data_IF_123171654824
#
_entry.id   IF_123171654824
#
_cell.length_a   1.000
_cell.length_b   1.000
_cell.length_c   1.000
_cell.angle_alpha   90.00
_cell.angle_beta   90.00
_cell.angle_gamma   90.00
#
_symmetry.space_group_name_H-M   'P 1'
#
loop_
_entity.id
_entity.type
_entity.pdbx_description
1 polymer ?
#
# COMPACT_ATOMS: atom_id res chain seq x y z
N UNK A 1 -18.90 7.42 -6.99
CA UNK A 1 -18.55 6.06 -6.63
C UNK A 1 -20.22 5.36 -6.82
N UNK A 2 -20.56 4.28 -6.98
CA UNK A 2 -21.40 4.19 -6.52
C UNK A 2 -22.05 2.77 -5.52
N UNK A 3 -22.94 3.19 -4.32
CA UNK A 3 -23.04 2.09 -3.28
C UNK A 3 -23.23 0.82 -3.63
N UNK A 4 -22.54 -0.05 -3.57
CA UNK A 4 -23.09 -1.68 -3.04
C UNK A 4 -23.23 -1.74 -1.63
N UNK A 5 -24.77 -2.44 -0.99
CA UNK A 5 -25.52 -2.75 -0.47
C UNK A 5 -24.94 -3.84 0.05
N UNK A 6 -24.23 -4.70 1.34
CA UNK A 6 -23.81 -5.37 1.38
C UNK A 6 -25.20 -6.00 2.86
N UNK A 7 -25.17 -7.72 2.73
CA UNK A 7 -26.37 -7.87 3.74
C UNK A 7 -26.12 -7.87 4.91
N UNK A 8 -24.64 -7.27 5.71
CA UNK A 8 -24.59 -7.07 6.71
C UNK A 8 -25.18 -5.43 7.43
N UNK A 9 -25.15 -4.89 6.12
CA UNK A 9 -25.84 -3.29 6.37
C UNK A 9 -27.21 -2.96 6.55
N UNK A 10 -27.80 -4.27 7.03
CA UNK A 10 -29.60 -4.32 7.97
C UNK A 10 -30.05 -2.83 6.79
N UNK A 11 -30.44 -3.03 5.68
CA UNK A 11 -30.90 -1.90 4.73
C UNK A 11 -31.76 -3.19 3.54
N UNK A 12 -32.27 -2.73 3.03
CA UNK A 12 -33.47 -3.40 2.15
C UNK A 12 -32.21 -3.75 0.63
N UNK A 13 -31.67 -4.25 0.76
CA UNK A 13 -30.25 -4.65 -0.16
C UNK A 13 -30.48 -5.08 -1.34
N UNK A 14 -31.52 -5.36 -1.84
CA UNK A 14 -32.16 -6.13 -2.74
C UNK A 14 -32.40 -4.98 -3.53
N UNK A 15 -33.38 -4.16 -3.55
CA UNK A 15 -34.12 -2.75 -4.11
C UNK A 15 -33.02 -1.73 -4.66
N UNK A 16 -31.92 -1.37 -3.13
CA UNK A 16 -31.17 -0.44 -3.89
C UNK A 16 -29.96 -1.11 -4.33
N UNK A 17 -29.70 -2.22 -4.56
CA UNK A 17 -28.65 -2.58 -5.40
C UNK A 17 -29.39 -2.79 -6.82
N UNK A 18 -30.52 -3.20 -7.42
CA UNK A 18 -31.18 -2.75 -8.40
C UNK A 18 -31.04 -1.42 -9.16
N UNK A 19 -31.21 -0.30 -8.82
CA UNK A 19 -30.79 1.19 -9.24
C UNK A 19 -29.48 1.49 -9.50
N UNK A 20 -28.59 0.47 -8.27
CA UNK A 20 -26.86 0.56 -8.91
C UNK A 20 -26.39 0.00 -10.16
N UNK A 21 -27.36 -1.17 -9.83
CA UNK A 21 -27.06 -2.64 -11.58
C UNK A 21 -27.71 -1.24 -12.57
N UNK A 22 -28.54 -1.22 -12.34
CA UNK A 22 -29.24 0.15 -14.17
C UNK A 22 -28.37 1.00 -14.19
N UNK A 23 -27.84 1.59 -13.16
CA UNK A 23 -26.76 2.72 -13.62
C UNK A 23 -25.54 2.41 -14.05
N UNK A 24 -25.17 0.99 -13.44
CA UNK A 24 -23.92 0.26 -14.01
C UNK A 24 -23.84 -0.20 -15.27
N UNK A 25 -25.02 -0.78 -16.06
CA UNK A 25 -25.25 -1.30 -17.30
C UNK A 25 -25.45 0.12 -18.30
N UNK A 26 -26.22 1.17 -17.54
CA UNK A 26 -26.06 2.08 -18.77
C UNK A 26 -24.57 3.00 -19.16
N UNK A 27 -23.79 2.86 -17.84
CA UNK A 27 -22.70 3.09 -17.98
C UNK A 27 -21.73 2.16 -18.89
N UNK A 28 -22.00 0.68 -19.12
CA UNK A 28 -21.21 0.06 -19.64
C UNK A 28 -21.67 -0.19 -21.18
N UNK A 29 -23.08 0.39 -21.26
CA UNK A 29 -23.63 0.48 -22.52
C UNK A 29 -23.45 1.31 -23.31
N UNK A 30 -23.04 2.86 -22.52
CA UNK A 30 -22.28 3.74 -23.26
C UNK A 30 -20.39 3.75 -23.14
N UNK A 31 -19.86 2.51 -23.21
CA UNK A 31 -18.39 1.83 -23.31
C UNK A 31 -17.69 2.53 -22.31
N UNK A 32 -18.32 3.10 -21.10
CA UNK A 32 -17.19 3.46 -19.91
C UNK A 32 -16.90 2.06 -19.11
N UNK A 33 -16.47 2.06 -18.46
CA UNK A 33 -15.22 1.84 -17.27
C UNK A 33 -16.14 1.76 -16.14
N UNK A 34 -15.78 0.60 -15.55
CA UNK A 34 -16.46 0.28 -13.91
C UNK A 34 -15.10 -0.51 -12.87
N UNK A 35 -14.99 0.76 -11.72
CA UNK A 35 -13.89 -0.52 -10.97
C UNK A 35 -14.55 -0.63 -9.81
N UNK A 36 -14.48 -2.18 -9.63
CA UNK A 36 -14.72 -2.98 -8.17
C UNK A 36 -14.17 -3.45 -7.65
N UNK A 37 -14.12 -3.65 -6.64
CA UNK A 37 -13.24 -4.14 -5.75
C UNK A 37 -13.70 -5.88 -5.15
N UNK A 38 -13.21 -6.86 -5.61
CA UNK A 38 -13.75 -7.63 -5.78
C UNK A 38 -14.03 -8.68 -4.62
N UNK A 39 -12.66 -8.27 -3.85
CA UNK A 39 -13.01 -9.17 -2.76
C UNK A 39 -14.29 -8.48 -1.52
N UNK A 40 -14.72 -7.43 -1.80
CA UNK A 40 -15.93 -6.96 -1.06
C UNK A 40 -15.27 -6.87 0.52
N UNK A 41 -14.27 -6.89 0.83
CA UNK A 41 -13.55 -6.00 2.32
C UNK A 41 -12.62 -5.46 2.23
N UNK A 42 -11.64 -5.09 3.53
CA UNK A 42 -10.51 -4.60 3.60
C UNK A 42 -9.97 -4.84 4.75
N UNK A 43 -8.81 -5.35 5.01
CA UNK A 43 -8.04 -5.68 6.15
C UNK A 43 -7.11 -4.48 6.81
N UNK A 44 -7.43 -4.77 7.85
CA UNK A 44 -6.53 -3.36 8.65
C UNK A 44 -4.65 -3.88 8.85
N UNK A 45 -4.39 -4.68 8.18
CA UNK A 45 -3.00 -5.18 7.61
C UNK A 45 -2.80 -5.66 6.14
N UNK A 46 -1.51 -5.17 5.84
CA UNK A 46 -1.03 -5.71 4.71
C UNK A 46 -1.28 -7.07 4.89
N UNK A 47 -2.15 -8.50 4.38
CA UNK A 47 -1.90 -9.32 3.96
C UNK A 47 -1.07 -9.51 2.46
N UNK A 48 -0.31 -10.41 2.35
CA UNK A 48 0.41 -10.94 1.23
C UNK A 48 -0.61 -12.20 0.54
N UNK A 49 -1.67 -12.09 0.90
CA UNK A 49 -2.91 -12.97 0.30
C UNK A 49 -4.16 -12.29 -1.00
N UNK A 50 -4.62 -13.20 -1.34
CA UNK A 50 -6.20 -12.72 -1.97
C UNK A 50 -7.22 -13.26 -1.54
N UNK A 51 -7.93 -13.13 -0.81
CA UNK A 51 -8.95 -13.67 -0.28
C UNK A 51 -10.05 -14.00 -1.70
N UNK A 52 -11.17 -15.06 -1.87
CA UNK A 52 -11.71 -15.46 -2.79
C UNK A 52 -12.54 -13.58 -3.31
N UNK A 53 -12.57 -13.95 -4.58
CA UNK A 53 -13.51 -12.61 -4.89
C UNK A 53 -14.74 -13.14 -5.18
N UNK A 54 -16.01 -12.00 -5.07
CA UNK A 54 -16.92 -12.15 -5.01
C UNK A 54 -17.61 -12.12 -6.62
N UNK A 55 -18.67 -12.64 -7.12
CA UNK A 55 -19.52 -12.91 -8.20
C UNK A 55 -20.12 -11.79 -8.47
N UNK A 56 -19.78 -10.38 -8.21
CA UNK A 56 -20.70 -9.47 -8.49
C UNK A 56 -19.78 -8.80 -9.96
N UNK A 57 -18.88 -9.24 -10.35
CA UNK A 57 -18.58 -8.15 -11.37
C UNK A 57 -18.74 -9.07 -12.59
N UNK A 58 -18.77 -10.21 -12.49
CA UNK A 58 -19.41 -10.59 -13.39
C UNK A 58 -21.04 -10.73 -13.63
N UNK A 59 -21.74 -10.50 -12.63
CA UNK A 59 -22.99 -10.51 -12.60
C UNK A 59 -23.45 -9.02 -13.65
N UNK A 60 -22.84 -8.22 -13.25
CA UNK A 60 -22.98 -6.80 -13.88
C UNK A 60 -22.54 -6.85 -14.91
N UNK A 61 -21.62 -7.21 -15.14
CA UNK A 61 -21.16 -7.55 -17.03
C UNK A 61 -22.11 -8.39 -17.86
N UNK A 62 -22.73 -9.22 -16.64
CA UNK A 62 -23.73 -10.15 -18.09
C UNK A 62 -24.73 -9.46 -18.08
N UNK A 63 -25.33 -8.79 -16.73
CA UNK A 63 -27.01 -7.75 -16.55
C UNK A 63 -26.44 -6.77 -17.78
N UNK A 64 -25.70 -6.23 -17.84
CA UNK A 64 -24.98 -5.03 -19.20
C UNK A 64 -25.57 -5.59 -20.19
N UNK A 65 -24.71 -6.72 -20.67
CA UNK A 65 -25.14 -7.41 -22.14
C UNK A 65 -26.03 -8.44 -22.37
N UNK A 66 -27.16 -8.30 -21.38
CA UNK A 66 -28.76 -9.21 -21.47
C UNK A 66 -29.31 -7.57 -22.04
N UNK A 67 -29.04 -6.48 -21.36
CA UNK A 67 -30.00 -5.14 -21.29
C UNK A 67 -29.67 -3.99 -22.91
N UNK A 68 -28.16 -4.44 -22.95
CA UNK A 68 -27.75 -4.22 -24.58
C UNK A 68 -27.70 -5.09 -25.55
N UNK A 69 -28.55 -6.08 -25.68
CA UNK A 69 -29.10 -7.42 -26.50
C UNK A 69 -27.66 -7.89 -27.28
N UNK A 70 -26.54 -8.02 -26.28
CA UNK A 70 -25.23 -8.41 -26.67
C UNK A 70 -24.52 -7.65 -27.71
N UNK A 71 -25.08 -6.35 -27.98
CA UNK A 71 -24.66 -5.51 -29.40
C UNK A 71 -22.89 -5.31 -28.88
N UNK A 72 -22.57 -4.70 -27.77
CA UNK A 72 -21.40 -4.13 -27.05
C UNK A 72 -20.79 -5.24 -26.50
N UNK A 73 -19.25 -5.54 -26.76
CA UNK A 73 -18.99 -6.49 -25.99
C UNK A 73 -18.53 -5.77 -24.87
N UNK A 74 -18.45 -6.62 -23.82
CA UNK A 74 -18.16 -6.05 -21.95
C UNK A 74 -16.76 -6.96 -21.74
N UNK A 75 -15.35 -6.43 -20.86
CA UNK A 75 -14.66 -7.25 -20.57
C UNK A 75 -14.62 -6.95 -19.02
N UNK A 76 -14.15 -8.03 -18.81
CA UNK A 76 -13.37 -8.28 -17.31
C UNK A 76 -11.96 -8.16 -17.23
N UNK A 77 -10.95 -7.43 -16.20
CA UNK A 77 -10.00 -7.47 -16.31
C UNK A 77 -9.63 -7.61 -14.76
N UNK A 78 -8.36 -8.42 -14.47
CA UNK A 78 -8.45 -8.20 -13.16
C UNK A 78 -7.03 -7.45 -12.58
N UNK A 79 -7.08 -6.57 -12.15
CA UNK A 79 -5.99 -5.44 -11.38
C UNK A 79 -5.40 -5.71 -10.13
N UNK A 80 -3.71 -6.43 -10.05
CA UNK A 80 -3.65 -6.77 -8.84
C UNK A 80 -2.87 -5.07 -8.18
N UNK A 81 -3.12 -4.80 -7.14
CA UNK A 81 -2.76 -3.50 -6.51
C UNK A 81 -2.01 -3.68 -5.22
N UNK A 82 -0.79 -3.53 -5.35
CA UNK A 82 0.63 -4.14 -4.72
C UNK A 82 1.60 -2.63 -4.03
N UNK A 83 0.58 -2.54 -2.46
CA UNK A 83 1.67 -1.60 -1.85
C UNK A 83 2.92 -2.04 -1.21
N UNK A 84 3.86 -1.43 -1.02
CA UNK A 84 4.61 -1.54 -0.28
C UNK A 84 4.11 -1.37 1.66
N UNK A 85 3.22 0.07 1.51
CA UNK A 85 2.75 -0.17 2.81
C UNK A 85 1.48 0.85 2.77
N UNK A 86 0.10 0.98 2.82
CA UNK A 86 -0.96 2.13 2.53
C UNK A 86 -1.27 3.06 3.51
N UNK A 87 -0.33 3.09 5.01
CA UNK A 87 -0.25 3.98 5.46
C UNK A 87 0.95 4.81 5.34
N UNK A 88 2.14 4.58 5.16
CA UNK A 88 3.61 5.46 5.27
C UNK A 88 3.31 6.36 4.25
N UNK A 89 4.09 7.54 4.39
CA UNK A 89 3.88 8.30 3.34
C UNK A 89 5.38 7.72 2.28
N UNK A 90 5.48 8.54 1.31
CA UNK A 90 6.22 7.92 -0.09
C UNK A 90 6.37 6.52 -0.20
N UNK A 91 5.42 5.57 0.24
CA UNK A 91 5.66 4.26 -0.20
C UNK A 91 4.93 4.10 -1.74
N UNK A 92 6.14 3.23 -2.00
CA UNK A 92 5.76 2.25 -3.68
C UNK A 92 4.20 1.54 -3.50
N UNK A 93 3.67 1.68 -4.45
CA UNK A 93 2.59 1.19 -5.85
C UNK A 93 2.37 0.50 -7.01
N UNK A 94 2.66 -0.42 -7.20
CA UNK A 94 2.74 -1.26 -8.25
C UNK A 94 1.08 -2.14 -8.79
N UNK A 95 0.59 -1.10 -9.34
CA UNK A 95 -0.85 -2.08 -10.13
C UNK A 95 -0.52 -2.63 -11.41
N UNK A 96 -0.43 -4.43 -11.57
CA UNK A 96 -0.32 -4.35 -12.34
C UNK A 96 -1.81 -5.32 -13.14
N UNK A 97 -1.71 -5.38 -14.29
CA UNK A 97 -2.90 -5.67 -15.39
C UNK A 97 -3.18 -7.08 -15.62
N UNK A 98 -3.97 -8.09 -15.31
CA UNK A 98 -4.31 -9.40 -15.82
C UNK A 98 -4.96 -9.43 -17.21
N UNK A 99 -5.18 -10.40 -18.01
CA UNK A 99 -5.97 -10.66 -19.41
C UNK A 99 -7.60 -10.39 -18.98
N UNK A 100 -7.94 -9.89 -20.27
CA UNK A 100 -8.93 -9.34 -20.49
C UNK A 100 -9.85 -10.24 -20.84
N UNK A 101 -11.05 -10.82 -19.77
CA UNK A 101 -12.04 -11.95 -20.17
C UNK A 101 -13.31 -11.27 -20.97
N UNK A 102 -13.49 -11.56 -22.23
CA UNK A 102 -14.97 -11.31 -23.37
C UNK A 102 -15.92 -11.72 -22.65
N UNK A 103 -16.77 -11.12 -22.18
CA UNK A 103 -18.00 -11.70 -21.68
C UNK A 103 -18.89 -12.23 -22.89
N UNK A 104 -18.82 -12.17 -23.83
CA UNK A 104 -19.41 -12.20 -25.25
C UNK A 104 -19.54 -13.73 -25.35
N UNK A 105 -17.97 -14.28 -25.26
CA UNK A 105 -17.60 -15.43 -25.56
C UNK A 105 -18.44 -16.18 -24.50
N UNK A 106 -19.09 -16.03 -23.57
CA UNK A 106 -19.72 -17.03 -22.67
C UNK A 106 -21.13 -16.72 -23.09
N UNK A 107 -21.64 -16.29 -24.28
CA UNK A 107 -23.02 -16.12 -24.23
C UNK A 107 -23.75 -17.70 -24.51
N UNK A 108 -23.45 -18.27 -25.14
CA UNK A 108 -24.28 -19.77 -25.00
C UNK A 108 -23.99 -20.25 -23.97
N UNK A 109 -23.21 -20.47 -23.04
CA UNK A 109 -23.21 -21.03 -21.75
C UNK A 109 -24.14 -19.83 -20.80
N UNK A 110 -23.88 -18.94 -21.12
CA UNK A 110 -24.62 -18.24 -20.30
C UNK A 110 -26.35 -18.29 -20.59
N UNK A 111 -26.74 -17.77 -21.58
CA UNK A 111 -27.69 -18.78 -22.24
C UNK A 111 -28.58 -19.97 -21.65
N UNK A 112 -27.93 -21.28 -21.18
CA UNK A 112 -28.08 -22.35 -20.89
C UNK A 112 -28.04 -22.29 -19.52
N UNK A 113 -26.88 -21.71 -18.88
CA UNK A 113 -26.92 -21.98 -17.37
C UNK A 113 -26.22 -20.28 -16.51
N UNK A 114 -26.98 -19.42 -16.17
CA UNK A 114 -26.50 -18.21 -15.97
C UNK A 114 -25.46 -18.56 -14.90
N UNK A 115 -25.72 -19.11 -13.50
CA UNK A 115 -25.23 -19.11 -12.35
C UNK A 115 -24.07 -19.99 -12.67
N UNK A 116 -24.23 -21.11 -13.28
CA UNK A 116 -22.71 -22.20 -13.45
C UNK A 116 -21.57 -20.92 -14.20
N UNK A 117 -21.72 -20.37 -15.59
CA UNK A 117 -21.18 -19.45 -16.23
C UNK A 117 -20.73 -18.25 -15.33
N UNK A 118 -21.62 -17.41 -14.73
CA UNK A 118 -20.98 -16.58 -14.02
C UNK A 118 -20.28 -17.09 -13.23
N UNK A 119 -19.92 -18.57 -12.21
CA UNK A 119 -19.32 -18.64 -11.25
C UNK A 119 -17.87 -19.33 -11.95
N UNK A 120 -18.24 -19.57 -13.38
CA UNK A 120 -16.84 -19.56 -13.84
C UNK A 120 -16.13 -18.92 -14.84
N UNK A 121 -16.94 -17.81 -15.09
CA UNK A 121 -16.25 -16.53 -15.29
C UNK A 121 -15.13 -15.95 -13.93
N UNK A 122 -16.03 -16.18 -13.24
CA UNK A 122 -15.26 -15.84 -11.92
C UNK A 122 -14.15 -16.08 -11.51
N UNK A 123 -13.95 -18.00 -11.28
CA UNK A 123 -13.30 -18.34 -11.03
C UNK A 123 -11.83 -18.61 -12.00
N UNK A 124 -11.92 -18.37 -13.34
CA UNK A 124 -10.45 -17.62 -13.91
C UNK A 124 -10.07 -16.36 -13.69
N UNK A 125 -11.02 -15.10 -13.39
CA UNK A 125 -10.93 -13.77 -13.07
C UNK A 125 -9.98 -14.01 -11.86
N UNK A 126 -10.62 -14.76 -10.63
CA UNK A 126 -9.81 -15.08 -9.43
C UNK A 126 -8.38 -15.46 -9.97
N UNK A 127 -8.15 -16.64 -10.62
CA UNK A 127 -7.23 -17.36 -10.53
C UNK A 127 -5.79 -16.30 -11.42
N UNK A 128 -6.77 -15.54 -12.72
CA UNK A 128 -5.64 -14.82 -13.02
C UNK A 128 -5.17 -13.46 -11.94
N UNK A 129 -6.06 -12.87 -11.16
CA UNK A 129 -5.56 -11.84 -9.97
C UNK A 129 -4.88 -12.56 -9.31
N UNK A 130 -4.70 -14.19 -8.91
CA UNK A 130 -3.64 -14.64 -8.16
C UNK A 130 -2.11 -14.23 -8.34
N UNK A 131 -1.92 -14.22 -9.48
CA UNK A 131 -0.81 -14.26 -10.89
C UNK A 131 -0.23 -12.44 -10.40
N UNK A 132 -1.13 -11.71 -10.05
CA UNK A 132 -0.95 -10.38 -10.25
C UNK A 132 -0.29 -9.94 -8.94
N UNK A 133 -0.51 -10.14 -7.60
CA UNK A 133 0.07 -10.17 -6.18
C UNK A 133 1.00 -11.33 -5.61
N UNK A 134 1.70 -11.19 -5.12
CA UNK A 134 2.42 -12.51 -3.98
C UNK A 134 0.88 -12.72 -3.50
N UNK A 135 0.55 -13.80 -3.44
CA UNK A 135 -0.76 -14.80 -2.87
C UNK A 135 -0.39 -16.20 -2.21
N UNK A 136 0.12 -15.60 -0.53
CA UNK A 136 0.40 -16.99 0.22
C UNK A 136 -0.74 -17.34 1.07
N UNK A 137 -1.02 -18.42 0.46
CA UNK A 137 -2.33 -19.30 0.86
C UNK A 137 -2.54 -19.14 2.52
N UNK A 138 -1.89 -19.36 3.64
CA UNK A 138 -2.18 -19.14 4.78
C UNK A 138 -1.73 -18.23 5.55
N UNK A 139 -2.20 -17.30 6.81
CA UNK A 139 -1.80 -16.62 7.11
C UNK A 139 -0.43 -16.98 8.28
N UNK A 140 0.28 -17.94 8.41
CA UNK A 140 1.31 -17.83 9.11
C UNK A 140 2.13 -18.06 8.07
N UNK A 141 2.05 -18.69 7.04
CA UNK A 141 3.15 -18.42 5.57
C UNK A 141 3.40 -16.94 5.21
N UNK A 142 1.79 -16.16 5.19
CA UNK A 142 2.24 -14.78 4.72
C UNK A 142 3.31 -14.07 5.60
N UNK A 143 2.95 -14.14 7.33
CA UNK A 143 4.13 -13.88 7.72
C UNK A 143 5.18 -14.20 7.36
N UNK A 144 5.86 -15.26 7.27
CA UNK A 144 6.92 -15.46 7.44
C UNK A 144 7.44 -15.56 5.66
N UNK A 145 6.80 -14.88 4.80
CA UNK A 145 6.99 -14.83 3.81
C UNK A 145 7.56 -13.01 3.99
N UNK A 146 6.52 -12.38 4.41
CA UNK A 146 7.35 -11.11 5.02
C UNK A 146 8.34 -10.69 5.74
N UNK A 147 8.54 -11.98 6.90
CA UNK A 147 10.26 -11.84 7.57
C UNK A 147 10.61 -12.63 6.64
N UNK A 148 11.04 -13.03 5.62
CA UNK A 148 11.73 -13.56 4.28
C UNK A 148 12.28 -12.10 3.55
N UNK A 149 10.95 -11.42 3.55
CA UNK A 149 11.72 -10.38 2.68
C UNK A 149 12.56 -9.06 3.76
N UNK A 150 11.90 -9.18 4.73
CA UNK A 150 12.36 -8.11 5.73
C UNK A 150 13.70 -8.36 5.86
N UNK A 151 14.15 -9.86 6.20
CA UNK A 151 15.84 -10.08 6.61
C UNK A 151 16.50 -9.79 4.84
N UNK A 152 15.88 -10.36 3.93
CA UNK A 152 16.64 -10.27 2.49
C UNK A 152 17.21 -9.05 2.14
N UNK A 153 15.75 -8.30 2.29
CA UNK A 153 15.60 -7.04 1.83
C UNK A 153 15.43 -6.71 0.45
N UNK A 154 15.29 -8.32 -0.30
CA UNK A 154 15.01 -7.84 -1.74
C UNK A 154 13.45 -8.31 -2.22
N UNK A 155 12.75 -8.08 -0.97
CA UNK A 155 11.47 -7.82 -1.57
C UNK A 155 10.61 -6.89 -1.33
N UNK A 156 8.99 -6.55 -1.20
CA UNK A 156 8.34 -5.49 -1.20
C UNK A 156 8.03 -4.88 0.36
N UNK A 157 9.09 -5.28 1.18
CA UNK A 157 8.79 -5.03 2.43
C UNK A 157 9.13 -3.70 2.54
N UNK A 158 8.09 -2.65 3.59
CA UNK A 158 8.16 -1.55 3.68
C UNK A 158 9.34 -0.41 4.14
N UNK A 159 9.57 -1.44 5.17
CA UNK A 159 11.01 -0.73 5.81
C UNK A 159 12.26 -1.21 5.59
N UNK A 160 12.31 -2.61 5.16
CA UNK A 160 13.40 -3.39 4.54
C UNK A 160 13.48 -3.58 3.69
N UNK A 161 14.01 -2.92 2.70
CA UNK A 161 14.54 -3.40 0.97
C UNK A 161 15.35 -2.78 0.86
N UNK A 162 16.44 -3.33 -0.39
CA UNK A 162 17.56 -2.39 -1.00
C UNK A 162 16.80 -1.21 -2.39
N UNK A 163 17.29 -0.24 -2.04
CA UNK A 163 16.59 1.00 -2.92
C UNK A 163 17.39 0.81 -4.04
N UNK A 164 18.51 0.27 -4.16
CA UNK A 164 19.38 0.14 -5.36
C UNK A 164 18.61 -0.76 -6.58
N UNK A 165 17.42 -1.73 -5.56
CA UNK A 165 16.17 -2.64 -6.71
C UNK A 165 15.13 -2.22 -7.28
N UNK A 166 14.69 -1.89 -7.93
CA UNK A 166 13.42 -1.29 -8.58
C UNK A 166 12.20 -2.07 -7.66
N UNK A 167 11.02 -1.01 -7.50
CA UNK A 167 10.00 -1.77 -7.37
C UNK A 167 9.35 -2.46 -7.83
N UNK A 168 9.54 -2.70 -8.93
CA UNK A 168 9.13 -4.18 -10.45
C UNK A 168 9.68 -5.25 -9.75
N UNK A 169 11.33 -5.32 -10.05
CA UNK A 169 11.96 -6.49 -9.37
C UNK A 169 11.63 -6.99 -8.26
N UNK A 170 11.32 -5.73 -7.05
CA UNK A 170 10.94 -6.25 -5.45
C UNK A 170 9.76 -7.05 -5.66
N UNK A 171 8.67 -6.71 -6.53
CA UNK A 171 7.41 -7.33 -6.38
C UNK A 171 7.91 -8.75 -7.22
N UNK A 172 8.73 -8.55 -8.38
CA UNK A 172 8.51 -10.46 -8.84
C UNK A 172 9.25 -11.02 -8.32
N UNK A 173 10.38 -10.46 -7.40
CA UNK A 173 10.97 -11.43 -6.20
C UNK A 173 9.59 -11.62 -5.15
N UNK A 174 9.10 -11.04 -4.58
CA UNK A 174 8.18 -11.30 -3.84
C UNK A 174 7.26 -12.11 -4.57
N UNK A 175 6.62 -12.17 -5.50
CA UNK A 175 5.68 -13.18 -6.48
C UNK A 175 6.39 -14.87 -6.43
N UNK A 176 7.68 -14.79 -6.79
CA UNK A 176 8.50 -16.05 -6.89
C UNK A 176 8.55 -16.62 -5.38
N UNK A 177 9.00 -16.13 -4.26
CA UNK A 177 9.05 -16.23 -3.12
C UNK A 177 7.28 -17.02 -2.48
N UNK A 178 6.73 -16.24 -3.03
CA UNK A 178 5.12 -16.59 -3.08
C UNK A 178 4.75 -18.00 -3.37
N UNK A 179 5.26 -18.29 -4.48
CA UNK A 179 5.05 -19.57 -5.25
C UNK A 179 5.39 -19.89 -4.59
N UNK A 180 6.77 -20.42 -4.66
CA UNK A 180 8.11 -21.01 -3.59
C UNK A 180 7.27 -21.92 -2.54
N UNK A 181 7.32 -20.95 -1.48
CA UNK A 181 6.42 -20.61 -0.14
C UNK A 181 5.14 -21.80 -0.07
N UNK A 182 4.41 -21.67 -1.07
CA UNK A 182 3.14 -22.16 -1.08
C UNK A 182 3.04 -23.50 -2.04
N UNK A 183 4.83 -24.11 -2.25
CA UNK A 183 4.85 -25.53 -2.65
C UNK A 183 5.58 -26.33 -1.50
N UNK A 184 5.90 -25.33 -0.85
CA UNK A 184 6.64 -26.13 0.30
C UNK A 184 6.26 -25.45 1.71
N UNK A 185 4.73 -26.37 2.37
CA UNK A 185 4.40 -26.43 3.31
C UNK A 185 4.69 -26.51 4.58
N UNK A 186 4.35 -25.75 5.95
CA UNK A 186 5.59 -26.19 7.31
C UNK A 186 4.88 -27.86 7.38
N UNK A 187 3.88 -28.78 7.13
CA UNK A 187 3.22 -30.02 7.52
C UNK A 187 4.19 -30.97 6.90
N UNK A 188 5.19 -30.38 5.61
CA UNK A 188 5.92 -31.27 5.28
C UNK A 188 7.21 -30.87 4.65
N UNK A 189 7.74 -29.80 5.74
CA UNK A 189 8.96 -28.83 5.62
C UNK A 189 9.64 -28.79 7.05
N UNK A 190 10.19 -29.71 7.44
CA UNK A 190 10.61 -29.35 9.35
C UNK A 190 12.08 -28.32 8.73
N UNK A 191 12.71 -28.40 8.00
CA UNK A 191 13.42 -27.17 7.77
C UNK A 191 13.45 -25.69 7.59
N UNK A 192 11.60 -25.73 7.16
CA UNK A 192 11.12 -24.48 7.26
C UNK A 192 10.75 -24.22 8.46
N UNK A 193 10.13 -24.93 8.88
CA UNK A 193 9.92 -24.57 10.33
C UNK A 193 10.44 -24.36 11.78
N UNK A 194 12.07 -24.99 11.69
CA UNK A 194 13.01 -24.87 12.43
C UNK A 194 13.38 -22.92 11.57
N UNK A 195 13.63 -22.84 10.94
CA UNK A 195 13.86 -21.58 10.24
C UNK A 195 13.30 -20.53 10.38
N UNK A 196 10.95 -20.93 10.54
CA UNK A 196 10.39 -19.91 11.12
C UNK A 196 10.47 -19.70 12.84
N UNK A 197 10.89 -20.93 13.07
CA UNK A 197 11.47 -20.46 15.22
C UNK A 197 12.66 -19.84 15.40
N UNK A 198 13.48 -19.87 14.15
CA UNK A 198 15.06 -18.93 14.43
C UNK A 198 14.40 -17.70 14.26
N UNK A 199 13.79 -17.49 13.11
CA UNK A 199 13.63 -15.94 13.00
C UNK A 199 12.67 -15.52 13.57
N UNK A 200 11.76 -16.05 14.68
CA UNK A 200 10.61 -15.61 15.42
C UNK A 200 11.82 -15.15 16.93
N UNK A 201 12.58 -16.46 17.39
CA UNK A 201 13.75 -15.69 18.56
C UNK A 201 14.20 -14.67 18.05
N UNK A 202 14.83 -14.50 16.82
CA UNK A 202 15.29 -13.41 16.44
C UNK A 202 14.42 -11.92 16.00
N UNK A 203 13.45 -11.91 15.91
CA UNK A 203 12.70 -11.01 16.15
C UNK A 203 11.83 -10.55 17.91
N UNK A 204 12.13 -11.43 18.89
CA UNK A 204 11.79 -11.65 19.96
C UNK A 204 13.05 -10.65 20.89
N UNK A 205 14.19 -11.13 20.21
CA UNK A 205 15.63 -10.38 20.79
C UNK A 205 15.89 -9.42 20.24
N UNK A 206 15.07 -9.03 19.23
CA UNK A 206 15.18 -7.68 18.97
C UNK A 206 14.71 -6.82 19.73
N UNK A 207 13.02 -7.39 20.05
CA UNK A 207 12.23 -6.86 20.77
C UNK A 207 12.37 -6.28 22.51
N UNK A 208 13.42 -7.88 23.00
CA UNK A 208 14.23 -7.55 24.25
C UNK A 208 14.90 -6.09 23.87
N UNK A 209 15.71 -5.82 22.91
CA UNK A 209 16.71 -5.46 22.94
C UNK A 209 15.87 -4.02 22.76
N UNK A 210 14.82 -3.75 22.61
CA UNK A 210 14.12 -2.60 21.95
C UNK A 210 14.94 -2.02 20.79
N UNK A 211 15.03 -2.89 19.63
CA UNK A 211 15.77 -2.47 18.37
C UNK A 211 14.74 -2.66 17.35
N UNK A 212 14.56 -2.49 16.84
CA UNK A 212 14.17 -2.75 15.28
C UNK A 212 15.15 -3.05 14.05
N UNK A 213 14.76 -3.75 13.10
CA UNK A 213 15.39 -4.37 12.18
C UNK A 213 16.02 -3.80 11.44
N UNK A 214 15.15 -2.57 11.23
CA UNK A 214 15.49 -1.27 10.16
C UNK A 214 16.44 -1.00 10.87
N UNK A 215 16.54 -0.50 12.20
CA UNK A 215 17.17 0.60 13.21
C UNK A 215 18.81 -0.44 13.21
N UNK A 216 18.60 -2.08 13.33
CA UNK A 216 20.07 -2.48 13.48
C UNK A 216 20.32 -2.80 12.00
N UNK A 217 20.15 -2.91 11.38
CA UNK A 217 20.66 -2.62 9.66
C UNK A 217 21.35 -1.29 9.56
N UNK A 218 20.97 -0.05 9.80
CA UNK A 218 21.60 0.70 9.74
C UNK A 218 22.79 1.56 11.06
N UNK A 219 22.56 0.56 11.81
CA UNK A 219 23.84 0.80 12.66
C UNK A 219 24.96 -0.15 12.03
N UNK A 220 24.69 -0.92 11.65
CA UNK A 220 25.74 -1.58 11.31
C UNK A 220 26.40 -1.93 9.80
N UNK A 221 25.64 -1.87 8.72
CA UNK A 221 26.00 -1.61 7.37
C UNK A 221 26.28 -0.56 6.96
N UNK A 222 25.93 0.54 7.16
CA UNK A 222 25.06 2.19 7.05
C UNK A 222 25.76 2.92 7.92
N UNK A 223 26.72 3.10 8.74
CA UNK A 223 27.72 4.54 8.97
C UNK A 223 28.08 5.46 8.31
N UNK A 224 28.04 5.06 6.97
CA UNK A 224 28.75 6.41 5.93
C UNK A 224 27.36 7.31 5.66
N UNK A 225 26.37 7.04 5.52
CA UNK A 225 25.20 7.02 5.28
C UNK A 225 24.96 8.64 6.01
N UNK A 226 25.27 8.74 7.23
CA UNK A 226 25.23 9.53 8.29
C UNK A 226 25.85 11.31 7.89
N UNK A 227 26.62 11.19 6.88
CA UNK A 227 27.32 12.89 6.67
C UNK A 227 26.53 13.14 5.39
N UNK A 228 25.90 12.17 4.13
CA UNK A 228 24.92 12.59 3.12
C UNK A 228 23.85 12.70 3.78
N UNK A 229 23.29 12.16 5.12
CA UNK A 229 22.20 12.32 5.61
C UNK A 229 21.88 13.51 6.09
N UNK A 230 23.09 14.16 7.08
CA UNK A 230 22.96 15.26 7.49
C UNK A 230 23.09 16.70 6.15
N UNK A 231 23.68 16.71 5.32
CA UNK A 231 23.90 17.74 3.73
C UNK A 231 22.35 17.80 3.73
N UNK A 232 21.59 16.51 3.79
CA UNK A 232 20.04 16.38 3.24
C UNK A 232 19.75 17.32 3.88
N UNK A 233 19.66 16.83 5.42
CA UNK A 233 18.97 17.74 6.29
C UNK A 233 19.12 19.50 6.09
N UNK A 234 20.74 19.63 6.11
CA UNK A 234 20.77 20.85 5.87
C UNK A 234 20.12 21.79 4.65
N UNK A 235 20.17 20.82 3.65
CA UNK A 235 20.05 21.15 1.97
C UNK A 235 18.35 21.13 2.17
N UNK A 236 17.39 20.97 3.13
CA UNK A 236 15.95 21.10 2.76
C UNK A 236 15.63 21.69 4.30
N UNK A 237 16.59 22.22 5.35
CA UNK A 237 16.08 22.89 6.73
C UNK A 237 15.33 23.89 6.05
N UNK A 238 15.91 25.55 5.37
CA UNK A 238 15.27 26.18 5.36
C UNK A 238 13.54 26.19 5.02
N UNK A 239 13.36 25.24 4.24
CA UNK A 239 11.98 24.80 3.22
C UNK A 239 11.05 23.82 4.93
N UNK A 240 12.24 23.07 5.38
CA UNK A 240 11.68 22.92 6.33
C UNK A 240 11.02 23.71 7.85
N UNK A 241 11.62 24.73 7.89
CA UNK A 241 11.46 25.50 8.68
C UNK A 241 10.07 26.24 8.11
N UNK A 242 9.90 26.81 7.05
CA UNK A 242 8.50 26.96 6.46
C UNK A 242 7.47 25.94 6.65
N UNK A 243 7.88 24.52 6.12
CA UNK A 243 6.61 23.71 6.49
C UNK A 243 6.19 23.60 7.74
N UNK A 244 7.27 23.68 9.18
CA UNK A 244 6.84 24.11 9.98
C UNK A 244 5.62 24.73 10.90
N UNK A 245 6.05 25.66 10.24
CA UNK A 245 5.41 27.43 10.20
C UNK A 245 3.76 26.66 9.70
N UNK A 246 3.57 26.41 8.58
CA UNK A 246 2.70 26.58 7.48
C UNK A 246 1.75 25.06 8.11
N UNK A 247 2.18 24.09 8.57
CA UNK A 247 1.79 22.91 7.96
C UNK A 247 2.06 22.16 9.79
N UNK A 248 2.80 21.83 10.51
CA UNK A 248 3.16 21.08 11.73
C UNK A 248 2.10 20.91 12.32
N UNK A 249 1.60 22.08 12.90
CA UNK A 249 0.29 21.91 13.89
C UNK A 249 -0.99 21.48 13.54
N UNK A 250 -1.04 21.60 11.89
CA UNK A 250 -2.23 20.67 11.77
C UNK A 250 -2.00 19.61 11.48
N UNK A 251 -1.31 18.86 10.73
CA UNK A 251 -0.69 18.01 10.62
C UNK A 251 -0.38 16.71 11.53
N UNK A 252 -0.14 17.57 12.84
CA UNK A 252 0.17 16.46 14.18
C UNK A 252 -1.26 16.38 14.84
N UNK A 253 -2.37 17.66 14.83
CA UNK A 253 -3.33 17.66 15.08
C UNK A 253 -4.67 16.40 14.37
N UNK A 254 -4.11 16.73 12.83
CA UNK A 254 -4.87 15.98 12.04
C UNK A 254 -4.41 14.44 12.58
N UNK A 255 -3.62 13.90 12.57
CA UNK A 255 -2.63 12.30 12.63
C UNK A 255 -3.34 12.19 14.34
N UNK A 256 -3.16 12.54 15.23
CA UNK A 256 -4.19 12.59 16.24
C UNK A 256 -5.15 12.37 16.63
N UNK A 257 -5.96 13.22 15.82
CA UNK A 257 -7.50 13.10 15.98
C UNK A 257 -7.74 11.78 14.83
N UNK A 258 -7.20 11.70 13.51
CA UNK A 258 -7.56 10.43 13.27
C UNK A 258 -7.14 9.15 13.74
N UNK A 259 -6.24 9.30 14.19
CA UNK A 259 -5.54 7.56 14.92
C UNK A 259 -6.48 7.69 15.85
N UNK A 260 -7.30 8.40 17.27
CA UNK A 260 -8.13 8.27 17.93
C UNK A 260 -9.29 8.33 17.44
N UNK A 261 -10.06 8.22 16.42
CA UNK A 261 -11.18 8.40 16.29
C UNK A 261 -11.39 7.50 15.28
N UNK A 262 -10.62 6.92 14.02
CA UNK A 262 -11.15 5.85 13.39
C UNK A 262 -10.11 4.94 14.00
N UNK A 263 -11.17 3.49 14.06
CA UNK A 263 -10.67 2.41 14.95
C UNK A 263 -10.19 1.59 13.94
N UNK A 264 -10.23 1.58 13.04
CA UNK A 264 -9.77 1.01 11.62
C UNK A 264 -8.44 1.29 11.63
N UNK A 265 -7.14 0.74 11.12
CA UNK A 265 -5.62 1.40 10.76
C UNK A 265 -5.72 1.90 9.44
N UNK A 266 -6.12 1.12 8.03
CA UNK A 266 -6.20 0.72 6.71
C UNK A 266 -7.15 2.32 6.60
N UNK A 267 -7.90 3.11 7.07
CA UNK A 267 -7.94 4.57 6.75
C UNK A 267 -7.29 5.73 7.53
N UNK A 268 -5.96 5.11 7.90
CA UNK A 268 -5.50 6.41 8.49
C UNK A 268 -4.62 7.39 7.54
N UNK A 269 -4.00 6.45 6.49
CA UNK A 269 -3.05 7.12 5.47
C UNK A 269 -4.34 8.01 4.92
N UNK A 270 -4.93 7.25 4.24
CA UNK A 270 -5.85 8.29 3.22
C UNK A 270 -6.81 9.19 3.92
N UNK A 271 -7.33 9.13 4.62
CA UNK A 271 -7.89 9.81 5.53
C UNK A 271 -7.23 11.59 6.18
N UNK A 272 -5.50 11.05 6.37
CA UNK A 272 -4.99 12.64 6.96
C UNK A 272 -4.77 12.57 5.59
N UNK A 273 -4.06 12.13 4.55
CA UNK A 273 -4.01 13.23 3.23
C UNK A 273 -5.37 13.76 3.15
N UNK A 274 -6.15 13.06 2.56
CA UNK A 274 -7.61 14.54 2.51
C UNK A 274 -7.75 15.39 3.40
N UNK A 275 -7.80 15.13 4.71
CA UNK A 275 -7.69 16.56 5.97
C UNK A 275 -6.48 17.17 5.46
N UNK A 276 -5.56 16.80 5.48
CA UNK A 276 -4.08 17.61 5.14
C UNK A 276 -4.81 18.44 3.89
N UNK A 277 -4.72 17.64 3.18
CA UNK A 277 -5.10 18.68 1.61
C UNK A 277 -6.17 19.70 1.81
N UNK A 278 -7.34 19.51 3.07
CA UNK A 278 -7.96 20.75 2.81
C UNK A 278 -7.78 21.99 3.98
N UNK A 279 -7.13 21.10 4.79
CA UNK A 279 -6.96 21.84 6.18
C UNK A 279 -5.88 22.89 6.22
N UNK A 280 -4.83 22.42 5.43
CA UNK A 280 -3.33 22.84 5.70
C UNK A 280 -3.87 24.39 4.86
N UNK A 281 -4.20 24.22 3.67
CA UNK A 281 -4.69 25.45 2.55
C UNK A 281 -5.41 26.70 3.54
N UNK A 282 -6.49 25.94 3.99
CA UNK A 282 -7.51 26.81 4.18
C UNK A 282 -6.48 27.27 5.60
N UNK A 283 -5.97 27.02 6.76
CA UNK A 283 -5.19 27.62 7.90
C UNK A 283 -3.92 28.89 7.03
N UNK A 284 -3.84 28.61 5.82
CA UNK A 284 -2.91 29.25 4.95
C UNK A 284 -3.48 30.48 4.32
N UNK A 285 -5.02 30.77 4.26
CA UNK A 285 -5.56 31.63 3.64
C UNK A 285 -5.33 32.95 4.31
N UNK A 286 -5.31 32.80 5.28
CA UNK A 286 -4.92 34.73 6.20
C UNK A 286 -3.35 34.78 5.68
N UNK A 287 -2.25 33.94 5.83
CA UNK A 287 -1.38 34.09 5.33
C UNK A 287 -0.88 34.74 4.23
N UNK A 288 -1.54 33.86 2.88
CA UNK A 288 -2.22 34.24 1.44
C UNK A 288 -2.47 35.92 1.43
N UNK A 289 -3.71 36.30 2.26
CA UNK A 289 -4.30 37.34 2.28
C UNK A 289 -3.08 38.73 2.53
N UNK A 290 -2.26 38.13 3.97
CA UNK A 290 -1.54 38.98 4.22
C UNK A 290 -0.12 39.52 3.47
N UNK A 291 0.21 38.07 2.53
CA UNK A 291 1.65 38.04 1.83
C UNK A 291 1.07 39.39 0.23
N UNK A 292 -0.05 38.91 0.15
CA UNK A 292 -0.85 39.95 -1.34
C UNK A 292 -0.44 41.19 -0.70
N UNK A 293 -0.90 42.06 0.59
CA UNK A 293 -0.96 43.34 0.95
C UNK A 293 0.30 43.57 1.54
N UNK A 294 1.69 42.28 1.65
CA UNK A 294 2.94 43.12 2.14
C UNK A 294 3.82 42.92 1.31
N UNK A 295 3.45 42.77 -0.48
CA UNK A 295 4.42 43.07 -1.48
C UNK A 295 3.76 44.08 -1.87
N UNK A 296 4.74 45.39 -2.19
CA UNK A 296 4.55 46.34 -2.94
C UNK A 296 4.86 46.36 -4.33
N UNK A 297 4.93 45.25 -5.48
CA UNK A 297 5.05 45.01 -6.83
C UNK A 297 3.88 45.51 -7.43
N UNK A 298 3.87 45.65 -8.42
CA UNK A 298 1.90 45.72 -9.72
C UNK A 298 1.64 44.73 -8.76
N UNK A 299 0.22 44.92 -9.04
CA UNK A 299 -0.95 44.03 -8.42
C UNK A 299 -1.03 42.43 -9.18
N UNK A 300 -0.72 42.34 -10.53
CA UNK A 300 -0.98 41.18 -11.00
C UNK A 300 0.72 40.14 -10.41
N UNK A 301 1.44 40.80 -10.28
CA UNK A 301 2.74 40.21 -10.11
C UNK A 301 2.65 39.88 -8.21
N UNK A 302 2.17 40.52 -7.53
CA UNK A 302 1.27 40.08 -6.13
C UNK A 302 1.30 38.79 -6.08
N UNK A 303 -0.40 38.24 -7.10
CA UNK A 303 -1.03 37.59 -7.12
C UNK A 303 -0.40 36.09 -8.02
N UNK A 304 0.80 36.39 -8.62
CA UNK A 304 1.59 35.59 -9.24
C UNK A 304 2.39 34.78 -8.13
N UNK A 305 3.36 35.66 -7.31
CA UNK A 305 4.15 35.11 -6.13
C UNK A 305 3.38 34.64 -4.70
N UNK A 306 2.28 35.07 -4.43
CA UNK A 306 1.66 34.92 -3.28
C UNK A 306 1.13 33.32 -3.88
N UNK A 307 0.34 33.38 -4.60
CA UNK A 307 -0.35 32.10 -5.37
C UNK A 307 1.11 30.97 -5.90
N UNK A 308 2.13 31.56 -6.33
CA UNK A 308 2.91 30.15 -6.29
C UNK A 308 3.93 29.85 -4.82
N UNK A 309 3.91 31.22 -3.65
CA UNK A 309 4.29 30.48 -2.87
C UNK A 309 3.28 29.37 -1.94
N UNK A 310 1.73 29.63 -1.90
CA UNK A 310 0.70 29.31 -1.34
C UNK A 310 0.45 27.74 -2.02
N UNK A 311 0.93 27.15 -3.20
CA UNK A 311 0.82 25.84 -3.65
C UNK A 311 1.93 25.55 -3.29
N UNK A 312 3.65 25.80 -2.95
CA UNK A 312 4.36 25.50 -2.66
C UNK A 312 4.20 25.02 -1.31
N UNK A 313 3.56 25.64 -0.32
CA UNK A 313 3.66 24.87 1.06
C UNK A 313 3.28 23.22 1.28
N UNK A 314 2.64 23.00 0.40
CA UNK A 314 2.62 21.59 0.35
C UNK A 314 4.06 20.68 0.02
N UNK A 315 5.23 21.56 -0.94
CA UNK A 315 6.47 21.07 -0.79
C UNK A 315 7.16 21.13 0.33
N UNK A 316 7.05 22.40 0.99
CA UNK A 316 7.49 23.11 2.63
C UNK A 316 7.20 22.23 3.67
N UNK A 317 5.50 21.58 3.52
CA UNK A 317 5.37 20.35 4.51
C UNK A 317 6.74 18.68 4.52
N UNK A 318 6.58 18.47 2.72
CA UNK A 318 7.20 17.30 2.91
C UNK A 318 8.63 17.36 3.32
N UNK A 319 9.02 18.92 2.77
CA UNK A 319 10.22 18.93 3.70
C UNK A 319 10.55 18.92 4.86
N UNK A 320 9.40 19.32 5.41
CA UNK A 320 9.55 19.07 6.94
C UNK A 320 9.22 18.00 7.73
N UNK A 321 8.20 17.06 6.96
CA UNK A 321 8.26 15.89 7.33
C UNK A 321 9.51 14.84 7.37
N UNK A 322 10.06 15.19 6.01
CA UNK A 322 11.57 14.14 5.41
C UNK A 322 12.65 14.90 6.50
N UNK A 323 12.69 16.32 7.33
CA UNK A 323 13.92 16.44 8.02
C UNK A 323 13.38 15.82 9.48
N UNK A 324 12.29 16.07 9.54
CA UNK A 324 11.91 15.21 11.00
C UNK A 324 12.01 13.73 11.06
N UNK A 325 11.88 13.20 10.16
CA UNK A 325 11.96 11.74 10.30
C UNK A 325 13.42 11.40 10.11
N UNK A 326 14.75 12.27 9.24
CA UNK A 326 15.57 11.82 9.40
C UNK A 326 16.03 12.34 10.73
N UNK A 327 16.06 13.40 11.78
CA UNK A 327 16.19 13.78 12.77
C UNK A 327 16.08 12.45 13.63
N UNK A 328 14.70 12.12 13.93
CA UNK A 328 14.57 10.70 14.60
C UNK A 328 15.61 10.02 13.86
N UNK A 329 15.62 9.97 12.70
CA UNK A 329 16.39 8.26 12.65
C UNK A 329 17.70 8.49 13.42
N UNK A 330 18.61 9.53 13.18
CA UNK A 330 19.70 9.92 13.73
C UNK A 330 19.86 9.66 15.15
N UNK A 331 18.66 10.35 16.13
CA UNK A 331 18.79 9.95 17.44
C UNK A 331 18.72 8.70 17.73
N UNK A 332 17.86 7.75 17.34
CA UNK A 332 17.55 6.40 17.45
C UNK A 332 18.81 5.69 17.41
N UNK A 333 19.34 6.05 16.10
CA UNK A 333 20.69 5.18 15.96
C UNK A 333 22.07 5.34 16.76
N UNK A 334 21.50 6.78 17.39
CA UNK A 334 22.71 7.10 18.74
C UNK A 334 22.52 5.90 19.46
N UNK A 335 20.94 5.93 20.34
CA UNK A 335 21.02 4.91 21.28
C UNK A 335 20.92 3.80 20.87
N UNK A 336 20.59 3.09 19.53
CA UNK A 336 21.22 1.65 18.93
C UNK A 336 22.48 1.32 19.09
N UNK A 337 23.21 2.35 18.63
CA UNK A 337 25.08 2.02 18.47
C UNK A 337 25.42 2.28 20.26
N UNK A 338 24.69 2.40 21.09
CA UNK A 338 25.18 2.01 22.43
C UNK A 338 25.07 0.87 22.97
N UNK A 339 23.96 0.10 22.06
CA UNK A 339 23.84 -1.15 22.90
C UNK A 339 25.10 -2.45 21.85
N UNK A 340 24.80 -3.27 23.09
CA UNK A 340 26.15 -4.36 22.01
C UNK A 340 25.04 -5.05 21.27
N UNK A 341 25.11 -4.87 20.36
CA UNK A 341 24.62 -5.58 18.35
C UNK A 341 25.57 -6.45 18.15
N UNK A 342 26.63 -6.83 18.25
CA UNK A 342 27.39 -8.10 18.10
C UNK A 342 26.38 -9.33 17.72
N UNK A 343 26.25 -9.41 18.93
CA UNK A 343 25.33 -10.93 19.01
C UNK A 343 24.26 -10.86 17.85
N UNK A 344 22.79 -10.40 18.03
CA UNK A 344 22.15 -9.46 16.93
C UNK A 344 22.40 -10.00 15.92
N UNK A 345 23.70 -9.25 15.01
CA UNK A 345 24.36 -9.35 13.97
C UNK A 345 25.08 -10.73 13.44
N UNK A 346 25.26 -11.01 14.20
CA UNK A 346 26.08 -12.46 14.13
C UNK A 346 24.77 -13.13 14.41
N UNK A 347 23.52 -13.58 14.97
CA UNK A 347 22.29 -13.92 14.76
C UNK A 347 21.90 -13.63 12.99
N UNK A 348 21.79 -12.60 13.18
CA UNK A 348 21.37 -12.36 11.45
C UNK A 348 22.06 -13.28 10.27
N UNK A 349 23.66 -12.84 10.41
CA UNK A 349 24.44 -13.23 9.42
C UNK A 349 24.29 -14.77 9.43
N UNK A 350 23.43 -15.72 10.36
CA UNK A 350 23.13 -17.07 10.24
C UNK A 350 22.37 -17.41 9.63
N UNK A 351 21.10 -16.52 10.10
CA UNK A 351 19.80 -16.28 9.49
C UNK A 351 19.97 -16.53 8.01
N UNK A 352 20.78 -15.56 7.67
CA UNK A 352 21.20 -15.45 6.42
C UNK A 352 21.73 -16.22 5.52
N UNK A 353 22.39 -16.83 5.81
CA UNK A 353 22.98 -18.21 5.50
C UNK A 353 22.69 -19.51 5.51
N UNK A 354 21.65 -19.86 6.82
CA UNK A 354 20.12 -20.61 6.76
C UNK A 354 19.42 -20.32 5.56
N UNK A 355 18.53 -19.17 5.39
CA UNK A 355 17.94 -18.29 4.05
C UNK A 355 18.18 -18.66 2.87
N UNK A 356 19.69 -18.65 2.25
CA UNK A 356 20.19 -18.67 1.22
C UNK A 356 20.41 -19.94 1.22
N UNK A 357 20.93 -20.85 2.28
CA UNK A 357 20.81 -22.61 1.85
C UNK A 357 19.64 -23.40 1.68
N UNK A 358 18.34 -22.98 2.23
CA UNK A 358 17.37 -23.59 2.57
C UNK A 358 16.42 -22.96 1.21
N UNK A 359 16.39 -21.79 1.34
CA UNK A 359 15.73 -21.14 0.09
C UNK A 359 16.45 -20.68 -1.27
N UNK A 360 16.36 -21.45 -2.20
CA UNK A 360 17.15 -21.49 -3.31
C UNK A 360 16.96 -20.13 -3.94
N UNK A 361 15.20 -19.67 -3.65
CA UNK A 361 14.85 -18.12 -4.47
C UNK A 361 15.02 -17.41 -3.81
N UNK A 362 15.70 -16.78 -2.28
CA UNK A 362 15.57 -16.28 -1.36
C UNK A 362 16.89 -15.09 -1.33
#
# INVERSE_FOLDING_TARGET
MLPIYRQRDRVDTVEKNKESFIKTNRLLGRRRNILIFGEGFTHDRIQRRLHPIKKGAARIGFSALIEDGWRNPVYLQGLGINYSDFNLIGSDVLVDAGNKICLNDYRESYLENPSKTITEVTVLLDADMRTLIPDVKTPEMADFHEDLMMLTRKGIHPLCFDPSISFEHRWQYALELATWINAHPFEHCQELTVLRDEIADYKEELCRQGVSEPERFAAAEKPSRIIPGLFNVLLHLPFAILGLMHAALPIHVIKWWVERTLKRPVYWGSTKMVLAVIIVPIINIPFLLWLLAALSCIAPWNWVVASAYFFSIGWFSLAYLKVLSRLKLMFRLSQVKQKKLKALNDNYFNLIASIRTKIPVA
#
